data_IF_930681730152
#
_entry.id   IF_930681730152
#
_cell.length_a   1.000
_cell.length_b   1.000
_cell.length_c   1.000
_cell.angle_alpha   90.00
_cell.angle_beta   90.00
_cell.angle_gamma   90.00
#
_symmetry.space_group_name_H-M   'P 1'
#
loop_
_entity.id
_entity.type
_entity.pdbx_description
1 polymer ?
#
# COMPACT_ATOMS: atom_id res chain seq x y z
N UNK A 1 -16.50 -10.01 26.83
CA UNK A 1 -15.22 -10.32 26.02
C UNK A 1 -15.69 -10.07 24.20
N UNK A 2 -15.18 -9.00 23.81
CA UNK A 2 -15.19 -9.62 22.15
C UNK A 2 -13.71 -10.86 22.24
N UNK A 3 -14.74 -11.54 20.96
CA UNK A 3 -13.76 -12.44 20.24
C UNK A 3 -12.60 -11.37 19.46
N UNK A 4 -10.96 -11.48 19.43
CA UNK A 4 -10.85 -11.26 18.93
C UNK A 4 -9.78 -12.11 18.07
N UNK A 5 -10.44 -12.03 16.93
CA UNK A 5 -10.64 -12.74 15.99
C UNK A 5 -9.46 -12.49 15.23
N UNK A 6 -8.12 -13.33 15.47
CA UNK A 6 -6.57 -12.99 14.96
C UNK A 6 -6.90 -13.51 13.54
N UNK A 7 -6.16 -12.40 12.83
CA UNK A 7 -6.39 -12.32 11.63
C UNK A 7 -4.94 -13.21 11.03
N UNK A 8 -5.36 -14.52 10.31
CA UNK A 8 -3.97 -15.60 10.22
C UNK A 8 -3.19 -14.64 8.94
N UNK A 9 -2.05 -14.86 9.72
CA UNK A 9 -0.56 -15.14 8.90
C UNK A 9 -0.61 -16.18 7.67
N UNK A 10 -0.51 -16.00 6.39
CA UNK A 10 -0.28 -16.86 5.47
C UNK A 10 1.42 -16.17 4.47
N UNK A 11 1.98 -17.87 4.33
CA UNK A 11 3.38 -17.32 3.26
C UNK A 11 2.22 -17.54 1.34
N UNK A 12 1.60 -18.23 1.86
CA UNK A 12 0.47 -17.97 0.59
C UNK A 12 -0.95 -18.88 1.36
N UNK A 13 -1.82 -18.34 0.65
CA UNK A 13 -3.52 -18.43 1.46
C UNK A 13 -3.52 -20.33 0.92
N UNK A 14 -3.88 -21.38 2.12
CA UNK A 14 -4.15 -22.48 2.03
C UNK A 14 -2.87 -23.58 1.92
N UNK A 15 -1.58 -22.73 1.53
CA UNK A 15 -0.36 -24.03 1.47
C UNK A 15 0.23 -23.69 3.39
N UNK A 16 0.55 -25.06 3.57
CA UNK A 16 0.92 -25.17 4.89
C UNK A 16 2.94 -25.17 4.95
N UNK A 17 3.12 -25.63 3.62
CA UNK A 17 4.29 -25.20 2.93
C UNK A 17 4.81 -24.08 2.95
N UNK A 18 6.10 -23.32 3.12
CA UNK A 18 6.64 -21.90 3.11
C UNK A 18 6.54 -21.81 1.18
N UNK A 19 6.97 -20.96 0.54
CA UNK A 19 7.79 -20.49 -1.03
C UNK A 19 7.47 -21.75 -1.59
N UNK A 20 6.64 -22.04 -2.44
CA UNK A 20 6.58 -23.37 -3.22
C UNK A 20 7.39 -23.33 -4.14
N UNK A 21 7.80 -22.43 -4.81
CA UNK A 21 9.43 -22.30 -5.87
C UNK A 21 10.19 -21.16 -5.78
N UNK A 22 11.37 -21.93 -6.20
CA UNK A 22 12.57 -21.45 -6.34
C UNK A 22 12.66 -19.75 -7.47
N UNK A 23 11.27 -19.38 -7.65
CA UNK A 23 11.40 -18.27 -8.84
C UNK A 23 11.25 -17.52 -7.80
N UNK A 24 10.61 -17.21 -6.85
CA UNK A 24 10.41 -16.33 -5.30
C UNK A 24 8.81 -15.61 -6.13
N UNK A 25 8.24 -16.05 -6.65
CA UNK A 25 6.92 -15.53 -7.63
C UNK A 25 5.96 -16.91 -7.97
N UNK A 26 4.53 -16.65 -7.53
CA UNK A 26 3.32 -17.79 -7.66
C UNK A 26 2.17 -17.20 -8.41
N UNK A 27 1.61 -18.15 -9.20
CA UNK A 27 0.99 -17.66 -10.40
C UNK A 27 -0.43 -18.44 -10.44
N UNK A 28 -1.79 -18.01 -10.18
CA UNK A 28 -2.71 -18.85 -10.21
C UNK A 28 -4.18 -17.72 -11.03
N UNK A 29 -4.69 -18.78 -11.59
CA UNK A 29 -6.05 -18.92 -11.89
C UNK A 29 -7.34 -18.40 -11.10
N UNK A 30 -8.09 -17.21 -10.92
CA UNK A 30 -8.91 -17.59 -10.11
C UNK A 30 -10.37 -18.21 -10.54
N UNK A 31 -10.49 -18.67 -11.38
CA UNK A 31 -11.34 -19.66 -11.90
C UNK A 31 -10.79 -20.94 -11.42
N UNK A 32 -9.80 -21.58 -11.64
CA UNK A 32 -9.12 -22.71 -11.14
C UNK A 32 -8.98 -22.90 -9.92
N UNK A 33 -8.45 -21.99 -8.76
CA UNK A 33 -8.16 -21.90 -7.27
C UNK A 33 -9.44 -21.61 -7.07
N UNK A 34 -9.90 -20.75 -7.05
CA UNK A 34 -11.26 -19.85 -6.25
C UNK A 34 -12.60 -20.62 -6.45
N UNK A 35 -12.77 -21.70 -7.38
CA UNK A 35 -13.95 -22.78 -7.30
C UNK A 35 -13.82 -23.77 -6.43
N UNK A 36 -12.40 -23.88 -5.44
CA UNK A 36 -12.13 -24.91 -4.37
C UNK A 36 -12.52 -24.48 -3.77
N UNK A 37 -13.05 -22.68 -3.11
CA UNK A 37 -12.71 -22.24 -2.02
C UNK A 37 -14.43 -21.81 -2.42
N UNK A 38 -15.20 -22.31 -2.86
CA UNK A 38 -16.56 -21.72 -2.92
C UNK A 38 -16.54 -19.76 -3.48
N UNK A 39 -15.47 -19.69 -3.62
CA UNK A 39 -15.17 -18.26 -4.57
C UNK A 39 -15.32 -17.14 -3.23
N UNK A 40 -14.67 -17.30 -2.18
CA UNK A 40 -14.53 -16.81 -1.05
C UNK A 40 -13.13 -16.97 -0.49
N UNK A 41 -12.02 -16.19 -0.87
CA UNK A 41 -10.88 -16.29 0.09
C UNK A 41 -10.94 -15.53 1.23
N UNK A 42 -10.66 -15.86 2.16
CA UNK A 42 -11.36 -15.23 3.53
C UNK A 42 -10.05 -14.19 3.69
N UNK A 43 -10.92 -12.98 4.82
CA UNK A 43 -9.60 -12.15 5.18
C UNK A 43 -8.23 -12.87 5.76
N UNK A 44 -7.14 -12.05 5.24
CA UNK A 44 -5.84 -12.95 5.46
C UNK A 44 -4.44 -12.00 5.45
N UNK A 45 -3.30 -11.89 5.71
CA UNK A 45 -2.03 -11.31 5.75
C UNK A 45 -1.09 -11.52 5.32
N UNK A 46 -0.40 -11.64 4.29
CA UNK A 46 1.29 -12.17 4.00
C UNK A 46 2.09 -11.10 4.18
N UNK A 47 3.02 -11.26 5.34
CA UNK A 47 4.02 -10.51 5.82
C UNK A 47 5.43 -10.24 4.98
N UNK A 48 5.43 -11.29 4.24
CA UNK A 48 7.03 -11.20 3.37
C UNK A 48 6.24 -11.23 1.69
N UNK A 49 5.20 -11.05 1.06
CA UNK A 49 5.03 -10.47 -0.51
C UNK A 49 4.53 -9.77 -0.34
N UNK A 50 4.55 -9.13 -1.88
CA UNK A 50 3.21 -8.42 -2.48
C UNK A 50 2.56 -9.28 -3.05
N UNK A 51 1.00 -9.26 -3.17
CA UNK A 51 0.07 -9.58 -3.77
C UNK A 51 -0.91 -8.66 -5.01
N UNK A 52 -0.71 -9.57 -6.64
CA UNK A 52 -1.61 -8.65 -7.82
C UNK A 52 -2.74 -9.56 -8.07
N UNK A 53 -3.70 -9.17 -7.65
CA UNK A 53 -4.99 -9.63 -7.87
C UNK A 53 -5.73 -9.00 -9.32
N UNK A 54 -5.67 -9.66 -10.76
CA UNK A 54 -5.54 -8.96 -11.64
C UNK A 54 -7.38 -9.99 -12.10
N UNK A 55 -8.16 -9.23 -12.51
CA UNK A 55 -9.56 -8.74 -12.62
C UNK A 55 -9.64 -8.93 -13.81
N UNK A 56 -10.04 -9.68 -14.68
CA UNK A 56 -10.23 -9.74 -16.40
C UNK A 56 -11.48 -10.22 -16.09
N UNK A 57 -12.51 -10.38 -16.01
CA UNK A 57 -14.02 -10.22 -16.55
C UNK A 57 -14.52 -11.43 -15.12
N UNK A 58 -15.94 -10.55 -14.71
CA UNK A 58 -16.60 -11.18 -13.69
C UNK A 58 -16.70 -10.39 -12.74
N UNK A 59 -16.90 -10.16 -11.41
CA UNK A 59 -17.44 -9.72 -10.32
C UNK A 59 -16.56 -9.93 -9.34
N UNK A 60 -15.60 -9.06 -8.38
CA UNK A 60 -15.17 -9.31 -7.29
C UNK A 60 -15.34 -8.09 -6.60
N UNK A 61 -15.39 -8.74 -5.32
CA UNK A 61 -15.71 -7.80 -3.77
C UNK A 61 -14.45 -7.85 -3.48
N UNK A 62 -13.74 -6.83 -3.10
CA UNK A 62 -12.74 -7.12 -2.43
C UNK A 62 -12.60 -6.23 -0.91
N UNK A 63 -11.99 -6.73 -0.12
CA UNK A 63 -11.71 -6.38 1.28
C UNK A 63 -10.71 -5.97 1.35
N UNK A 64 -10.00 -4.81 1.94
CA UNK A 64 -8.52 -3.94 2.03
C UNK A 64 -9.13 -3.26 3.31
N UNK A 65 -8.30 -3.54 4.67
CA UNK A 65 -8.24 -2.62 6.02
C UNK A 65 -9.77 -2.50 6.03
N UNK A 66 -10.39 -3.86 6.37
CA UNK A 66 -11.99 -3.48 6.45
C UNK A 66 -12.82 -2.60 5.84
N UNK A 67 -12.00 -1.98 4.74
CA UNK A 67 -13.06 -1.31 3.71
C UNK A 67 -13.21 -2.02 2.38
N UNK A 68 -14.46 -2.09 1.74
CA UNK A 68 -14.83 -3.47 1.12
C UNK A 68 -15.35 -2.26 -0.85
N UNK A 69 -14.48 -2.74 -1.55
CA UNK A 69 -15.35 -2.20 -2.68
C UNK A 69 -15.45 -3.25 -3.77
N UNK A 70 -16.19 -3.00 -4.70
CA UNK A 70 -16.91 -4.07 -5.92
C UNK A 70 -16.21 -3.56 -7.07
N UNK A 71 -15.55 -4.44 -7.38
CA UNK A 71 -15.03 -4.33 -9.21
C UNK A 71 -15.92 -4.83 -10.02
N UNK A 72 -16.45 -4.34 -10.90
CA UNK A 72 -17.18 -5.21 -12.42
C UNK A 72 -16.12 -5.26 -13.82
N UNK A 73 -15.15 -3.83 -13.96
CA UNK A 73 -14.14 -3.69 -14.67
C UNK A 73 -12.98 -4.38 -14.86
N UNK A 74 -12.39 -4.37 -15.71
CA UNK A 74 -10.79 -5.14 -15.50
C UNK A 74 -10.18 -4.27 -14.98
N UNK A 75 -9.20 -4.92 -13.60
CA UNK A 75 -8.73 -4.03 -13.08
C UNK A 75 -7.49 -4.47 -12.17
N UNK A 76 -6.30 -4.46 -12.02
CA UNK A 76 -5.41 -5.36 -11.24
C UNK A 76 -5.39 -4.11 -9.50
N UNK A 77 -5.67 -5.13 -8.69
CA UNK A 77 -5.89 -4.56 -7.39
C UNK A 77 -4.63 -5.21 -7.06
N UNK A 78 -3.61 -4.19 -6.45
CA UNK A 78 -2.34 -3.84 -5.25
C UNK A 78 -2.83 -3.96 -4.27
N UNK A 79 -2.05 -5.23 -3.58
CA UNK A 79 -1.90 -5.91 -2.09
C UNK A 79 -0.39 -5.80 -1.42
N UNK A 80 -0.19 -5.07 -0.54
CA UNK A 80 1.05 -4.87 -0.07
C UNK A 80 1.26 -5.78 0.58
N UNK A 81 2.68 -6.19 1.40
CA UNK A 81 2.85 -6.96 2.38
C UNK A 81 1.88 -6.35 3.71
N UNK A 82 2.03 -7.16 4.49
CA UNK A 82 0.97 -6.81 5.97
C UNK A 82 -0.49 -6.05 5.57
N UNK A 83 -0.24 -6.09 4.62
CA UNK A 83 -2.37 -5.73 4.60
C UNK A 83 -3.26 -6.88 4.73
N UNK A 84 -3.88 -6.34 5.58
CA UNK A 84 -5.28 -7.28 5.48
C UNK A 84 -5.98 -7.18 4.61
N UNK A 85 -6.61 -8.63 4.15
CA UNK A 85 -7.08 -8.37 2.39
C UNK A 85 -8.14 -9.51 2.79
N UNK A 86 -9.49 -9.76 1.73
CA UNK A 86 -10.16 -10.69 1.68
C UNK A 86 -10.97 -10.46 -0.06
N UNK A 87 -11.06 -11.90 -0.48
CA UNK A 87 -11.75 -12.20 -2.08
C UNK A 87 -12.97 -12.42 -1.59
N UNK A 88 -13.82 -11.94 -2.27
CA UNK A 88 -15.34 -12.67 -2.85
C UNK A 88 -15.87 -12.40 -4.35
N UNK A 89 -15.42 -13.50 -5.12
CA UNK A 89 -15.77 -13.64 -6.25
C UNK A 89 -17.14 -14.40 -6.88
N UNK A 90 -17.50 -13.76 -7.65
CA UNK A 90 -18.94 -14.28 -8.46
C UNK A 90 -18.53 -15.56 -9.29
N UNK A 91 -19.10 -16.19 -9.45
CA UNK A 91 -18.97 -17.83 -10.10
C UNK A 91 -18.83 -17.30 -11.63
N UNK A 92 -17.98 -18.16 -12.19
CA UNK A 92 -16.85 -17.66 -13.53
C UNK A 92 -16.01 -16.36 -13.43
N UNK A 93 -16.20 -16.01 -12.54
CA UNK A 93 -14.65 -14.89 -12.65
C UNK A 93 -13.53 -15.25 -12.80
N UNK A 94 -12.81 -14.39 -14.12
CA UNK A 94 -11.90 -15.09 -15.07
C UNK A 94 -10.58 -13.67 -14.32
N UNK A 95 -9.74 -13.92 -14.36
CA UNK A 95 -7.98 -13.43 -14.10
C UNK A 95 -7.16 -13.96 -12.93
N UNK A 96 -6.07 -14.03 -12.75
CA UNK A 96 -5.13 -14.13 -12.06
C UNK A 96 -4.80 -13.70 -10.95
N UNK A 97 -4.33 -14.56 -10.17
CA UNK A 97 -3.52 -14.07 -8.81
C UNK A 97 -2.01 -14.20 -8.70
N UNK A 98 -1.13 -13.25 -8.81
CA UNK A 98 0.54 -12.84 -8.47
C UNK A 98 0.83 -12.50 -7.17
N UNK A 99 1.42 -13.72 -6.72
CA UNK A 99 2.22 -13.54 -5.45
C UNK A 99 4.04 -13.04 -5.99
N UNK A 100 4.59 -12.58 -5.10
CA UNK A 100 5.33 -11.40 -5.50
C UNK A 100 6.45 -12.15 -4.08
N UNK A 101 7.74 -12.35 -3.93
CA UNK A 101 8.08 -12.04 -2.54
C UNK A 101 9.17 -11.16 -2.51
N UNK A 102 9.37 -10.55 -1.80
CA UNK A 102 9.91 -9.35 -1.53
C UNK A 102 11.38 -8.77 -1.78
N UNK A 103 12.20 -10.02 -1.47
CA UNK A 103 13.90 -10.26 -2.34
C UNK A 103 13.69 -10.00 -3.68
N UNK A 104 12.61 -10.76 -4.86
CA UNK A 104 12.03 -10.80 -5.93
C UNK A 104 12.17 -9.20 -6.37
N UNK A 105 11.37 -8.41 -5.55
CA UNK A 105 10.69 -6.84 -5.66
C UNK A 105 12.06 -5.91 -5.47
N UNK A 106 12.68 -6.32 -4.40
CA UNK A 106 14.12 -5.51 -3.86
C UNK A 106 15.36 -5.90 -5.52
N UNK A 107 15.24 -7.07 -6.14
CA UNK A 107 15.98 -7.51 -7.15
C UNK A 107 15.64 -6.17 -8.63
N UNK A 108 14.38 -6.33 -8.75
CA UNK A 108 13.61 -5.23 -9.86
C UNK A 108 13.84 -3.75 -9.30
N UNK A 109 13.72 -3.70 -7.80
CA UNK A 109 13.58 -1.93 -7.37
C UNK A 109 15.30 -1.40 -7.69
N UNK A 110 16.20 -2.02 -7.83
CA UNK A 110 17.10 -2.17 -7.93
C UNK A 110 17.80 -2.02 -9.45
N UNK A 111 17.12 -2.85 -9.84
CA UNK A 111 17.86 -2.70 -11.99
C UNK A 111 16.35 -1.04 -12.20
N UNK A 112 15.68 -0.54 -11.51
CA UNK A 112 14.53 0.42 -11.39
C UNK A 112 15.44 1.56 -11.31
N UNK A 113 16.41 1.74 -10.27
CA UNK A 113 17.27 2.41 -9.74
C UNK A 113 16.39 3.20 -8.74
N UNK A 114 15.13 3.00 -8.43
CA UNK A 114 14.21 3.52 -7.44
C UNK A 114 13.06 2.60 -7.08
N UNK A 115 12.41 2.58 -5.50
CA UNK A 115 11.58 1.89 -5.24
C UNK A 115 10.24 2.13 -6.74
N UNK A 116 9.16 0.74 -6.03
CA UNK A 116 8.29 0.52 -7.16
C UNK A 116 6.96 1.29 -6.26
N UNK A 117 7.14 2.39 -6.16
CA UNK A 117 5.85 3.47 -5.17
C UNK A 117 4.56 2.39 -5.48
N UNK A 118 4.26 2.02 -6.58
CA UNK A 118 2.73 1.53 -7.22
C UNK A 118 2.56 0.27 -6.16
N UNK A 119 3.59 -0.44 -5.46
CA UNK A 119 3.53 -1.75 -4.24
C UNK A 119 3.12 -1.60 -3.27
N UNK A 120 3.89 0.11 -2.61
CA UNK A 120 3.82 0.44 -1.38
C UNK A 120 2.02 0.96 -0.56
N UNK A 121 1.71 0.81 -1.40
CA UNK A 121 0.45 1.23 -0.95
C UNK A 121 -1.11 0.37 -2.08
N UNK A 122 -2.22 -0.57 -1.22
CA UNK A 122 -3.36 -0.67 -1.28
C UNK A 122 -4.40 0.08 -2.69
N UNK A 123 -4.05 -0.29 -3.83
CA UNK A 123 -4.68 0.27 -4.64
C UNK A 123 -5.38 -0.33 -5.69
N UNK A 124 -6.36 0.21 -6.36
CA UNK A 124 -7.45 -0.51 -7.83
C UNK A 124 -6.59 0.15 -9.04
N UNK A 125 -5.78 -0.38 -9.86
CA UNK A 125 -5.37 -0.04 -10.98
C UNK A 125 -6.40 -0.29 -12.16
N UNK A 126 -6.86 0.61 -12.84
CA UNK A 126 -7.81 0.73 -13.85
C UNK A 126 -7.04 -0.35 -15.18
N UNK A 127 -7.17 -1.39 -15.61
CA UNK A 127 -6.91 -1.90 -16.84
C UNK A 127 -6.84 -1.07 -18.58
N UNK A 128 -8.23 -0.62 -18.22
CA UNK A 128 -8.72 -0.26 -19.37
C UNK A 128 -8.13 -0.39 -20.82
N UNK A 129 -7.72 0.55 -21.65
CA UNK A 129 -7.76 0.47 -23.13
C UNK A 129 -6.49 -1.13 -23.00
N UNK A 130 -5.91 -1.47 -21.88
CA UNK A 130 -4.49 -2.16 -21.74
C UNK A 130 -5.54 -3.93 -21.52
N UNK A 131 -6.47 -3.63 -21.61
CA UNK A 131 -7.11 -5.22 -21.07
C UNK A 131 -6.77 -6.16 -22.10
N UNK A 132 -6.83 -6.40 -23.09
CA UNK A 132 -6.06 -7.33 -23.94
C UNK A 132 -4.96 -7.74 -23.68
N UNK A 133 -4.23 -6.47 -23.57
CA UNK A 133 -2.39 -7.02 -23.39
C UNK A 133 -1.87 -7.31 -22.04
N UNK A 134 -2.77 -6.87 -21.14
CA UNK A 134 -2.79 -7.62 -19.88
C UNK A 134 -3.36 -8.47 -19.62
N UNK A 135 -4.18 -8.96 -20.26
CA UNK A 135 -4.64 -10.48 -20.31
C UNK A 135 -3.12 -11.22 -21.05
N UNK A 136 -3.22 -10.71 -21.77
CA UNK A 136 -2.08 -11.81 -22.54
C UNK A 136 -0.79 -11.97 -21.69
N UNK A 137 -0.27 -10.71 -20.78
CA UNK A 137 0.79 -11.09 -19.95
C UNK A 137 0.87 -11.24 -18.98
N UNK A 138 -0.93 -11.67 -18.59
CA UNK A 138 -0.88 -12.52 -16.96
C UNK A 138 -0.85 -14.42 -17.53
N UNK A 139 -1.16 -14.26 -18.62
CA UNK A 139 -1.01 -15.64 -19.66
C UNK A 139 -0.41 -15.90 -19.66
N UNK A 140 0.42 -15.51 -20.11
CA UNK A 140 1.79 -15.97 -20.22
C UNK A 140 2.52 -16.03 -19.22
N UNK A 141 2.48 -15.57 -17.98
CA UNK A 141 3.16 -15.64 -16.82
C UNK A 141 2.48 -16.72 -16.34
N UNK A 142 1.44 -17.28 -16.41
CA UNK A 142 0.84 -18.38 -16.15
C UNK A 142 1.24 -19.92 -16.63
N UNK A 143 1.39 -19.79 -17.99
CA UNK A 143 1.91 -20.62 -19.02
C UNK A 143 3.17 -21.34 -18.45
N UNK A 144 4.24 -20.10 -18.28
CA UNK A 144 5.35 -20.11 -18.25
C UNK A 144 5.74 -20.55 -16.78
N UNK A 145 4.94 -19.93 -15.80
CA UNK A 145 5.12 -20.82 -14.41
C UNK A 145 4.46 -22.22 -14.35
N UNK A 146 3.36 -22.56 -14.86
CA UNK A 146 3.00 -24.11 -15.16
C UNK A 146 4.05 -25.04 -15.94
N UNK A 147 5.13 -24.54 -16.61
CA UNK A 147 5.88 -25.61 -17.82
C UNK A 147 6.99 -25.45 -17.11
N UNK A 148 7.87 -26.33 -17.31
CA UNK A 148 9.45 -27.32 -17.22
C UNK A 148 10.00 -26.17 -18.07
N UNK A 149 9.83 -24.89 -19.01
CA UNK A 149 10.73 -25.22 -20.28
C UNK A 149 12.34 -24.17 -19.92
N UNK A 150 12.98 -24.20 -20.62
CA UNK A 150 14.57 -23.70 -21.08
C UNK A 150 14.51 -22.14 -20.49
N UNK A 151 15.32 -21.71 -19.77
CA UNK A 151 15.49 -20.43 -19.50
C UNK A 151 14.43 -19.77 -18.80
N UNK A 152 13.36 -20.60 -17.96
CA UNK A 152 12.40 -20.23 -17.67
C UNK A 152 12.46 -18.79 -16.65
N UNK A 153 13.26 -19.28 -15.63
CA UNK A 153 13.21 -18.25 -14.92
C UNK A 153 13.38 -16.37 -15.61
N UNK A 154 14.36 -16.71 -16.52
CA UNK A 154 14.84 -15.54 -17.60
C UNK A 154 13.48 -14.59 -18.09
N UNK A 155 12.52 -15.83 -18.55
CA UNK A 155 11.16 -15.79 -19.16
C UNK A 155 10.33 -15.04 -18.25
N UNK A 156 10.24 -15.47 -17.24
CA UNK A 156 9.13 -15.16 -16.41
C UNK A 156 9.53 -13.89 -15.57
N UNK A 157 11.12 -12.96 -15.69
CA UNK A 157 11.34 -12.08 -15.18
C UNK A 157 11.17 -10.97 -16.31
N UNK A 158 11.93 -11.37 -16.71
CA UNK A 158 11.02 -10.44 -18.31
C UNK A 158 9.36 -10.24 -18.52
N UNK A 159 8.72 -10.94 -18.05
CA UNK A 159 7.45 -10.79 -18.33
C UNK A 159 7.00 -10.02 -17.08
N UNK A 160 7.38 -10.67 -15.93
CA UNK A 160 6.89 -9.50 -14.58
C UNK A 160 7.64 -8.27 -14.90
N UNK A 161 9.02 -8.14 -15.23
CA UNK A 161 9.40 -6.89 -15.69
C UNK A 161 8.32 -5.91 -16.14
N UNK A 162 7.98 -6.20 -17.36
CA UNK A 162 6.65 -5.88 -18.22
C UNK A 162 6.11 -5.27 -18.09
N UNK A 163 5.31 -6.36 -16.90
CA UNK A 163 4.33 -5.79 -15.74
C UNK A 163 4.11 -5.06 -14.68
N UNK A 164 5.35 -4.74 -14.00
CA UNK A 164 5.95 -3.72 -13.15
C UNK A 164 6.43 -2.46 -13.41
N UNK A 165 7.11 -2.20 -14.57
CA UNK A 165 6.91 -0.87 -15.22
C UNK A 165 5.58 -0.48 -16.02
N UNK A 166 4.68 -0.90 -16.69
CA UNK A 166 3.52 -0.77 -16.86
C UNK A 166 3.03 -0.11 -15.61
N UNK A 167 3.34 -1.12 -14.19
CA UNK A 167 2.07 -0.69 -13.02
C UNK A 167 2.43 0.29 -13.01
N UNK A 168 3.71 0.92 -12.82
CA UNK A 168 4.89 1.85 -12.17
C UNK A 168 4.38 2.90 -12.88
N UNK A 169 4.02 3.04 -13.84
CA UNK A 169 3.76 3.75 -15.27
C UNK A 169 2.72 4.22 -14.48
N UNK A 170 1.62 3.91 -14.46
CA UNK A 170 0.03 4.39 -13.67
C UNK A 170 0.04 5.04 -12.51
N UNK A 171 0.93 5.06 -11.53
CA UNK A 171 1.48 6.11 -10.59
C UNK A 171 1.76 7.66 -11.12
N UNK A 172 0.77 8.44 -11.63
CA UNK A 172 1.14 9.66 -11.76
C UNK A 172 2.12 10.04 -10.62
N UNK A 173 3.71 10.41 -10.92
CA UNK A 173 4.00 11.87 -10.07
C UNK A 173 3.42 12.69 -10.16
N UNK A 174 3.40 12.78 -8.43
CA UNK A 174 2.89 14.20 -8.26
C UNK A 174 3.40 15.41 -8.65
N UNK A 175 2.22 16.42 -9.37
CA UNK A 175 2.63 17.22 -10.30
C UNK A 175 3.33 18.44 -9.46
N UNK A 176 4.69 18.56 -10.25
CA UNK A 176 5.48 19.52 -9.32
C UNK A 176 4.96 20.94 -9.27
N UNK A 177 3.58 21.10 -9.55
CA UNK A 177 3.26 22.51 -9.40
C UNK A 177 2.14 22.80 -8.03
N UNK A 178 2.10 21.88 -7.46
CA UNK A 178 1.48 21.53 -5.96
C UNK A 178 2.48 22.05 -4.90
N UNK A 179 3.31 21.42 -4.99
CA UNK A 179 4.72 21.92 -3.92
C UNK A 179 5.52 23.25 -4.18
N UNK A 180 5.06 23.80 -5.65
CA UNK A 180 5.72 25.60 -5.83
C UNK A 180 4.36 26.57 -4.70
N UNK A 181 2.98 25.77 -5.05
CA UNK A 181 2.15 26.73 -4.76
C UNK A 181 2.44 26.39 -2.84
N UNK A 182 2.20 25.31 -2.41
CA UNK A 182 2.27 24.80 -1.19
C UNK A 182 3.72 25.68 -0.45
N UNK A 183 5.18 25.67 -1.10
CA UNK A 183 6.04 26.24 -0.43
C UNK A 183 5.84 28.23 -0.03
N UNK A 184 5.53 28.63 -1.53
CA UNK A 184 4.64 29.71 -1.72
C UNK A 184 3.76 30.71 -0.71
N UNK A 185 2.50 29.19 -0.28
CA UNK A 185 1.98 29.55 0.87
C UNK A 185 2.73 29.86 2.09
N UNK A 186 3.30 28.68 2.74
CA UNK A 186 4.13 28.38 3.72
C UNK A 186 5.13 29.99 3.69
N UNK A 187 5.86 30.71 2.71
CA UNK A 187 6.15 31.70 2.93
C UNK A 187 5.66 32.93 3.33
N UNK A 188 4.36 33.09 3.19
CA UNK A 188 3.58 34.48 3.30
C UNK A 188 2.70 34.26 4.40
N UNK A 189 2.91 33.30 5.76
CA UNK A 189 2.49 33.48 6.81
C UNK A 189 2.70 34.98 7.87
N UNK A 190 1.75 36.05 8.05
CA UNK A 190 2.51 37.36 8.78
C UNK A 190 3.04 36.58 10.05
N UNK A 191 3.97 36.84 11.00
CA UNK A 191 3.81 36.81 11.86
C UNK A 191 3.17 37.46 12.84
N UNK A 192 2.49 37.02 13.68
CA UNK A 192 1.79 37.81 14.46
C UNK A 192 2.39 38.43 15.60
N UNK A 193 1.98 39.38 16.00
CA UNK A 193 3.04 40.38 17.11
C UNK A 193 2.40 39.68 18.52
N UNK A 194 3.59 39.93 19.14
CA UNK A 194 3.13 39.13 20.44
C UNK A 194 2.21 39.72 21.50
N UNK A 195 0.97 39.31 22.07
CA UNK A 195 0.06 40.01 22.91
C UNK A 195 0.73 40.61 23.92
N UNK A 196 0.35 41.34 24.73
CA UNK A 196 0.28 42.32 25.92
C UNK A 196 -1.09 41.53 27.00
N UNK A 197 -0.83 41.22 28.02
CA UNK A 197 -1.70 40.89 29.26
C UNK A 197 -2.31 42.13 29.59
N UNK A 198 -3.92 41.87 29.63
CA UNK A 198 -4.15 43.07 30.51
C UNK A 198 -4.57 42.58 32.27
N UNK A 199 -4.02 43.55 33.01
CA UNK A 199 -4.34 43.42 34.60
C UNK A 199 -5.31 43.08 35.08
N UNK A 200 -5.85 42.14 36.41
CA UNK A 200 -6.65 41.64 36.89
C UNK A 200 -7.18 43.16 37.47
N UNK A 201 -8.47 43.26 38.09
CA UNK A 201 -9.13 43.97 38.52
C UNK A 201 -9.32 43.42 39.99
N UNK A 202 -9.29 44.19 40.89
CA UNK A 202 -9.75 43.67 41.98
C UNK A 202 -9.94 45.26 43.18
N UNK A 203 -11.50 44.64 43.86
CA UNK A 203 -12.06 45.79 44.55
C UNK A 203 -11.60 45.94 46.07
N UNK A 204 -12.01 46.82 46.64
CA UNK A 204 -11.34 47.66 47.91
C UNK A 204 -11.31 46.87 49.47
N UNK A 205 -10.23 47.53 49.79
CA UNK A 205 -10.00 47.78 51.27
C UNK A 205 -8.87 47.41 51.89
N UNK A 206 -8.09 48.25 52.82
CA UNK A 206 -7.20 48.66 53.53
C UNK A 206 -6.13 48.73 53.60
N UNK A 207 -5.27 49.36 54.03
CA UNK A 207 -3.93 49.10 54.80
C UNK A 207 -2.37 48.85 54.68
N UNK A 208 -1.91 50.03 54.64
CA UNK A 208 -0.41 50.39 55.53
C UNK A 208 0.85 49.80 54.42
N UNK A 209 2.00 50.57 53.90
CA UNK A 209 3.20 50.73 54.04
C UNK A 209 4.14 49.86 53.74
N UNK A 210 4.83 50.33 52.78
CA UNK A 210 6.61 50.13 52.88
C UNK A 210 7.33 49.00 52.42
N UNK A 211 8.18 49.02 51.85
CA UNK A 211 9.26 48.17 51.52
C UNK A 211 9.42 46.71 50.72
N UNK A 212 10.56 46.48 49.85
CA UNK A 212 11.87 46.71 49.48
C UNK A 212 12.58 45.80 48.36
N UNK A 213 13.43 46.46 47.60
CA UNK A 213 14.66 45.66 46.96
C UNK A 213 14.15 44.50 46.25
N UNK A 214 15.12 44.41 44.99
CA UNK A 214 16.13 43.19 44.12
C UNK A 214 15.34 42.23 43.39
N UNK A 215 15.41 42.67 42.08
CA UNK A 215 16.37 42.38 41.18
C UNK A 215 16.60 40.87 41.20
N UNK A 216 16.85 40.12 40.13
CA UNK A 216 18.24 38.73 39.69
C UNK A 216 17.16 38.24 38.38
N UNK A 217 18.02 38.74 37.62
CA UNK A 217 18.29 38.04 36.00
C UNK A 217 19.13 36.61 35.85
N UNK A 218 18.83 35.37 35.17
CA UNK A 218 20.05 34.75 34.59
C UNK A 218 20.19 33.87 34.98
N UNK A 219 20.16 31.90 34.39
CA UNK A 219 21.22 31.65 33.64
C UNK A 219 19.84 30.39 33.01
N UNK A 220 20.30 30.05 31.75
CA UNK A 220 21.12 29.45 30.64
C UNK A 220 20.99 27.87 30.79
N UNK A 221 20.65 27.57 29.59
CA UNK A 221 21.23 26.11 29.06
C UNK A 221 21.17 24.64 29.45
N UNK A 222 20.87 23.32 28.94
CA UNK A 222 21.19 23.05 27.70
C UNK A 222 20.74 21.52 27.23
N UNK A 223 21.12 21.43 26.06
CA UNK A 223 20.11 20.04 25.90
C UNK A 223 20.13 18.96 26.81
N UNK A 224 19.49 18.08 26.15
CA UNK A 224 20.54 16.91 25.34
C UNK A 224 18.83 15.95 24.24
#
# INVERSE_FOLDING_TARGET
MPFVQTVPVFKLYGEECGWPTPDLLHCESILQRSSLYQWHIRVHQHAEMVQLLYLHQGRAEIEIEGATAVMTESCIQVVPALCIHGFNFSPGTQGFVLSLALPLLSRFENQFGRPLDVLSVPQCVPVGRSRGRMHTLFSALREEYCEEHDAREMMLYSLLGTLLVWLNRQCHPASPAEDKAERKRSMMRPLRPPYREPLPTASPVGGVCEADWTVGYALKLFMS
#
